data_IF_670576291813
#
_entry.id   IF_670576291813
#
_cell.length_a   1.000
_cell.length_b   1.000
_cell.length_c   1.000
_cell.angle_alpha   90.00
_cell.angle_beta   90.00
_cell.angle_gamma   90.00
#
_symmetry.space_group_name_H-M   'P 1'
#
loop_
_entity.id
_entity.type
_entity.pdbx_description
1 polymer ?
#
# COMPACT_ATOMS: atom_id res chain seq x y z
N UNK A 1 -24.48 63.30 -19.28
CA UNK A 1 -23.97 62.13 -19.90
C UNK A 1 -23.62 61.74 -17.81
N UNK A 2 -23.74 61.58 -17.10
CA UNK A 2 -25.51 60.57 -16.35
C UNK A 2 -25.56 59.61 -17.12
N UNK A 3 -25.01 58.67 -16.17
CA UNK A 3 -25.11 56.86 -16.85
C UNK A 3 -23.93 56.46 -16.71
N UNK A 4 -23.33 56.08 -15.91
CA UNK A 4 -22.76 54.74 -15.92
C UNK A 4 -22.32 54.42 -14.25
N UNK A 5 -22.94 54.62 -13.22
CA UNK A 5 -23.66 53.02 -12.75
C UNK A 5 -22.40 52.67 -11.79
N UNK A 6 -22.14 53.15 -10.57
CA UNK A 6 -22.33 52.62 -9.28
C UNK A 6 -23.37 51.36 -9.42
N UNK A 7 -22.44 50.43 -9.29
CA UNK A 7 -22.80 48.52 -9.21
C UNK A 7 -21.49 48.13 -9.30
N UNK A 8 -20.62 47.67 -8.43
CA UNK A 8 -20.71 46.46 -7.79
C UNK A 8 -19.42 46.62 -6.99
N UNK A 9 -20.15 47.21 -5.59
CA UNK A 9 -19.02 47.16 -4.22
C UNK A 9 -19.48 45.36 -4.48
N UNK A 10 -18.14 44.97 -3.84
CA UNK A 10 -18.29 43.54 -2.56
C UNK A 10 -18.52 42.14 -3.95
N UNK A 11 -17.75 41.80 -4.22
CA UNK A 11 -17.01 39.88 -4.14
C UNK A 11 -16.16 39.96 -3.21
N UNK A 12 -15.43 39.43 -2.07
CA UNK A 12 -14.91 39.11 -1.49
C UNK A 12 -13.25 38.04 -2.51
N UNK A 13 -11.74 38.79 -2.52
CA UNK A 13 -11.69 38.09 -0.73
C UNK A 13 -11.80 36.77 -1.13
N UNK A 14 -10.83 35.89 -2.13
CA UNK A 14 -10.78 34.35 -1.24
C UNK A 14 -9.54 33.71 -2.75
N UNK A 15 -8.42 34.41 -2.51
CA UNK A 15 -7.29 33.89 -2.65
C UNK A 15 -7.13 32.94 -1.46
N UNK A 16 -8.20 31.76 -1.65
CA UNK A 16 -7.65 30.55 -0.69
C UNK A 16 -7.29 29.54 -1.41
N UNK A 17 -6.07 29.36 -0.92
CA UNK A 17 -5.41 28.33 -0.99
C UNK A 17 -5.75 26.83 -1.61
N UNK A 18 -5.00 26.40 -2.61
CA UNK A 18 -5.45 25.34 -3.06
C UNK A 18 -4.79 24.57 -1.73
N UNK A 19 -4.79 24.32 -0.51
CA UNK A 19 -4.44 23.92 0.11
C UNK A 19 -5.08 21.92 -0.42
N UNK A 20 -4.11 21.38 -1.35
CA UNK A 20 -3.99 20.13 -1.58
C UNK A 20 -3.88 19.16 -0.50
N UNK A 21 -4.92 18.54 -0.07
CA UNK A 21 -4.41 17.25 0.56
C UNK A 21 -3.26 16.44 -0.02
N UNK A 22 -2.19 17.10 0.43
CA UNK A 22 -0.93 16.42 0.77
C UNK A 22 -1.17 15.26 1.73
N UNK A 23 -1.96 14.15 0.97
CA UNK A 23 -1.80 12.84 1.63
C UNK A 23 -0.35 12.52 2.52
N UNK A 24 -0.02 13.18 3.31
CA UNK A 24 1.18 12.60 4.29
C UNK A 24 1.11 11.01 4.69
N UNK A 25 1.17 10.17 3.22
CA UNK A 25 2.31 8.92 3.59
C UNK A 25 3.29 9.50 5.07
N UNK A 26 2.43 9.22 6.30
CA UNK A 26 3.39 8.81 7.38
C UNK A 26 3.99 7.68 6.74
N UNK A 27 5.11 7.56 6.72
CA UNK A 27 6.05 6.53 6.16
C UNK A 27 5.87 5.64 8.19
N UNK A 28 5.13 5.18 8.02
CA UNK A 28 4.90 4.21 9.79
C UNK A 28 6.88 3.71 9.90
N UNK A 29 6.98 4.24 10.62
CA UNK A 29 8.11 3.69 11.60
C UNK A 29 8.09 2.11 12.13
N UNK A 30 7.35 1.27 11.22
CA UNK A 30 6.86 0.31 12.17
C UNK A 30 6.02 -0.94 11.17
N UNK A 31 6.19 -0.46 9.73
CA UNK A 31 5.79 -1.49 8.43
C UNK A 31 6.95 -3.01 8.37
N UNK A 32 6.34 -3.65 8.53
CA UNK A 32 7.27 -4.96 8.41
C UNK A 32 7.33 -5.14 6.57
N UNK A 33 8.53 -4.82 6.57
CA UNK A 33 8.84 -5.48 4.95
C UNK A 33 8.82 -6.82 4.53
N UNK A 34 8.13 -6.33 2.43
CA UNK A 34 7.96 -8.39 2.42
C UNK A 34 9.39 -9.37 2.82
N UNK A 35 10.33 -8.89 2.93
CA UNK A 35 11.51 -9.61 3.41
C UNK A 35 11.22 -10.47 4.21
N UNK A 36 11.10 -9.33 5.21
CA UNK A 36 11.40 -9.77 7.03
C UNK A 36 9.67 -10.88 6.94
N UNK A 37 8.54 -10.49 6.11
CA UNK A 37 7.20 -11.30 6.33
C UNK A 37 7.79 -12.57 6.15
N UNK A 38 7.92 -12.57 4.74
CA UNK A 38 8.76 -13.51 4.25
C UNK A 38 9.59 -14.91 4.64
N UNK A 39 10.33 -14.30 5.38
CA UNK A 39 11.16 -15.08 5.94
C UNK A 39 11.07 -15.69 7.48
N UNK A 40 9.93 -14.92 7.99
CA UNK A 40 9.39 -15.33 9.42
C UNK A 40 8.81 -16.06 9.02
N UNK A 41 7.51 -16.06 8.22
CA UNK A 41 6.49 -17.03 7.99
C UNK A 41 6.76 -18.19 6.84
N UNK A 42 7.70 -17.91 5.83
CA UNK A 42 7.79 -19.24 5.02
C UNK A 42 8.69 -19.90 5.64
N UNK A 43 9.49 -20.29 6.45
CA UNK A 43 10.71 -20.80 6.64
C UNK A 43 10.58 -21.78 8.20
N UNK A 44 9.15 -21.66 8.04
CA UNK A 44 8.82 -22.28 9.82
C UNK A 44 8.48 -23.84 9.15
N UNK A 45 8.29 -24.30 8.29
CA UNK A 45 8.10 -25.37 7.96
C UNK A 45 9.21 -26.67 6.50
N UNK A 46 10.10 -25.30 6.25
CA UNK A 46 11.04 -26.14 5.14
C UNK A 46 11.32 -24.63 4.92
N UNK A 47 12.70 -24.72 4.04
CA UNK A 47 13.99 -23.93 3.78
C UNK A 47 13.55 -22.76 3.07
N UNK A 48 14.24 -21.61 2.71
CA UNK A 48 14.17 -21.06 1.52
C UNK A 48 14.22 -20.97 0.15
N UNK A 49 15.33 -22.76 0.29
CA UNK A 49 15.83 -22.46 -1.16
C UNK A 49 14.25 -23.30 -1.84
N UNK A 50 12.96 -23.27 -1.70
CA UNK A 50 11.76 -23.07 -2.51
C UNK A 50 11.56 -21.92 -3.38
N UNK A 51 11.89 -20.70 -2.36
CA UNK A 51 11.70 -19.57 -3.45
C UNK A 51 12.59 -18.52 -3.39
N UNK A 52 13.78 -18.82 -2.89
CA UNK A 52 15.17 -17.87 -2.91
C UNK A 52 15.32 -18.36 -4.57
N UNK A 53 16.02 -17.14 -5.39
CA UNK A 53 16.64 -17.16 -6.97
C UNK A 53 15.16 -17.51 -7.54
N UNK A 54 13.68 -17.63 -7.81
CA UNK A 54 12.87 -17.75 -8.25
C UNK A 54 12.01 -16.70 -8.22
N UNK A 55 11.68 -16.52 -9.39
CA UNK A 55 10.75 -15.55 -10.14
C UNK A 55 9.26 -15.94 -9.88
N UNK A 56 8.36 -15.32 -9.55
CA UNK A 56 6.87 -15.79 -9.51
C UNK A 56 5.52 -14.55 -10.30
N UNK A 57 5.14 -15.19 -11.18
CA UNK A 57 4.38 -14.11 -11.60
C UNK A 57 3.17 -13.96 -10.36
N UNK A 58 2.53 -12.82 -10.29
CA UNK A 58 1.63 -12.73 -8.68
C UNK A 58 0.49 -13.54 -9.03
N UNK A 59 0.00 -14.27 -9.60
CA UNK A 59 -0.82 -15.47 -9.75
C UNK A 59 -0.39 -16.73 -9.34
N UNK A 60 0.67 -16.92 -10.03
CA UNK A 60 1.28 -18.35 -9.38
C UNK A 60 2.06 -18.02 -7.53
N UNK A 61 2.28 -16.71 -7.11
CA UNK A 61 2.51 -16.42 -6.21
C UNK A 61 0.92 -16.92 -5.13
N UNK A 62 0.16 -16.36 -4.99
CA UNK A 62 -1.32 -16.42 -4.82
C UNK A 62 -1.62 -17.92 -4.39
N UNK A 63 -1.38 -18.63 -5.38
CA UNK A 63 -2.18 -20.15 -5.17
C UNK A 63 -0.56 -20.46 -4.19
N UNK A 64 0.39 -20.44 -4.49
CA UNK A 64 1.64 -20.70 -3.72
C UNK A 64 0.64 -20.23 -1.92
N UNK A 65 0.75 -19.10 -1.61
CA UNK A 65 -0.01 -18.36 -0.51
C UNK A 65 -1.02 -19.30 -0.41
N UNK A 66 -2.42 -19.93 -1.02
CA UNK A 66 -3.48 -20.62 -0.58
C UNK A 66 -2.42 -22.22 0.00
N UNK A 67 -1.88 -22.58 -1.01
CA UNK A 67 -1.53 -23.67 -0.77
C UNK A 67 -1.21 -24.28 0.67
N UNK A 68 -0.03 -23.20 1.08
CA UNK A 68 0.47 -23.21 1.87
C UNK A 68 -0.50 -23.21 3.38
N UNK A 69 -1.29 -22.46 3.33
CA UNK A 69 -2.68 -21.94 4.39
C UNK A 69 -3.28 -23.14 4.12
N UNK A 70 -3.72 -24.00 2.96
CA UNK A 70 -4.46 -25.25 3.26
C UNK A 70 -3.74 -26.33 3.87
N UNK A 71 -2.19 -26.26 3.96
CA UNK A 71 -1.49 -27.38 4.43
C UNK A 71 -1.14 -26.58 5.95
N UNK A 72 -1.61 -25.81 6.51
CA UNK A 72 -1.86 -25.52 7.95
C UNK A 72 -0.43 -24.82 8.42
N UNK A 73 -0.06 -23.69 7.04
CA UNK A 73 0.89 -22.24 7.71
C UNK A 73 -0.20 -21.32 8.09
N UNK A 74 0.47 -20.69 9.32
CA UNK A 74 -0.51 -19.74 9.64
C UNK A 74 0.50 -18.03 9.59
N UNK A 75 -0.26 -17.78 8.36
CA UNK A 75 -0.29 -16.44 7.84
C UNK A 75 -1.45 -15.45 8.38
N UNK A 76 -0.98 -14.47 9.25
CA UNK A 76 -1.78 -13.53 9.65
C UNK A 76 -2.67 -12.94 8.71
N UNK A 77 -3.68 -11.96 8.53
CA UNK A 77 -4.01 -11.08 7.70
C UNK A 77 -3.24 -10.35 6.85
N UNK A 78 -2.61 -9.47 8.11
CA UNK A 78 -1.70 -8.13 7.72
C UNK A 78 -0.54 -8.98 7.37
N UNK A 79 0.07 -9.95 7.50
CA UNK A 79 0.80 -10.81 6.83
C UNK A 79 0.48 -11.09 5.35
N UNK A 80 -0.43 -11.38 5.39
CA UNK A 80 -0.81 -12.06 3.85
C UNK A 80 -1.10 -10.57 2.93
N UNK A 81 -1.71 -9.55 3.60
CA UNK A 81 -1.69 -8.53 2.70
C UNK A 81 -0.58 -7.90 2.04
N UNK A 82 0.95 -8.25 2.34
CA UNK A 82 2.49 -7.49 2.69
C UNK A 82 2.35 -8.83 1.71
N UNK A 83 2.50 -10.32 1.71
CA UNK A 83 2.96 -11.50 1.13
C UNK A 83 2.24 -11.50 -0.10
N UNK A 84 0.97 -10.48 -0.43
CA UNK A 84 0.27 -11.32 -1.83
C UNK A 84 0.58 -10.18 -3.02
N UNK A 85 1.56 -9.30 -2.53
CA UNK A 85 2.14 -8.97 -3.59
C UNK A 85 3.19 -9.85 -3.73
N UNK A 86 4.41 -9.97 -5.08
CA UNK A 86 5.16 -10.48 -5.24
C UNK A 86 6.06 -9.79 -5.67
N UNK A 87 7.18 -9.12 -4.56
CA UNK A 87 7.62 -8.05 -4.62
C UNK A 87 9.18 -7.62 -4.78
N UNK A 88 9.75 -8.97 -5.37
CA UNK A 88 11.14 -9.92 -5.53
C UNK A 88 11.39 -9.04 -6.58
#
# INVERSE_FOLDING_TARGET
MKLFYMSFAIVAASLLAITGCSGSSKAPSGEKSFKEVLEARCTTCHSASKWEGRDFTPEAWLEILNQMRKRGADIPDDDYQILKHWAK
#
